data_IF_793916239767
#
_entry.id   IF_793916239767
#
_cell.length_a   1.000
_cell.length_b   1.000
_cell.length_c   1.000
_cell.angle_alpha   90.00
_cell.angle_beta   90.00
_cell.angle_gamma   90.00
#
_symmetry.space_group_name_H-M   'P 1'
#
loop_
_entity.id
_entity.type
_entity.pdbx_description
1 polymer ?
#
# COMPACT_ATOMS: atom_id res chain seq x y z
N UNK A 1 9.49 -28.21 16.46
CA UNK A 1 9.90 -27.77 15.24
C UNK A 1 10.83 -28.65 14.62
N UNK A 2 11.04 -29.78 13.82
CA UNK A 2 12.13 -30.72 13.70
C UNK A 2 12.67 -30.26 12.00
N UNK A 3 14.02 -30.82 12.75
CA UNK A 3 14.91 -30.03 11.42
C UNK A 3 15.28 -31.42 10.96
N UNK A 4 15.09 -31.79 9.74
CA UNK A 4 15.56 -32.54 9.22
C UNK A 4 16.63 -33.02 8.67
N UNK A 5 17.55 -34.04 8.90
CA UNK A 5 19.00 -33.63 8.53
C UNK A 5 18.99 -34.84 7.46
N UNK A 6 19.43 -34.05 6.37
CA UNK A 6 19.69 -34.11 5.19
C UNK A 6 20.80 -35.35 5.34
N UNK A 7 20.72 -36.99 4.20
CA UNK A 7 22.47 -37.62 4.19
C UNK A 7 23.35 -37.37 4.00
N UNK A 8 23.53 -35.88 3.60
CA UNK A 8 24.91 -34.93 3.48
C UNK A 8 25.01 -34.34 4.98
N UNK A 9 25.02 -34.26 5.90
CA UNK A 9 25.02 -33.94 7.06
C UNK A 9 24.32 -32.18 7.22
N UNK A 10 24.01 -31.52 6.32
CA UNK A 10 23.97 -30.56 5.82
C UNK A 10 21.42 -30.39 6.46
N UNK A 11 21.85 -29.59 7.81
CA UNK A 11 20.69 -29.30 8.51
C UNK A 11 20.53 -28.07 7.29
N UNK A 12 18.86 -28.72 6.83
CA UNK A 12 18.11 -27.40 6.25
C UNK A 12 17.29 -26.75 6.82
N UNK A 13 17.89 -26.00 7.70
CA UNK A 13 16.94 -25.29 8.63
C UNK A 13 15.98 -24.40 7.64
N UNK A 14 14.83 -24.32 6.97
CA UNK A 14 13.76 -23.52 6.21
C UNK A 14 14.19 -22.59 7.09
N UNK A 15 14.39 -21.37 6.40
CA UNK A 15 13.95 -19.94 6.88
C UNK A 15 12.71 -20.23 7.32
N UNK A 16 12.28 -19.42 8.63
CA UNK A 16 10.92 -19.33 8.69
C UNK A 16 9.85 -18.13 7.74
N UNK A 17 9.38 -19.51 6.83
CA UNK A 17 8.30 -18.72 6.00
C UNK A 17 7.48 -17.98 6.42
N UNK A 18 7.88 -15.98 5.98
CA UNK A 18 6.52 -15.33 6.54
C UNK A 18 5.74 -15.95 5.54
N UNK A 19 4.53 -15.84 6.18
CA UNK A 19 3.11 -16.41 5.32
C UNK A 19 3.62 -16.10 4.50
N UNK A 20 3.03 -16.42 2.82
CA UNK A 20 3.57 -16.38 1.83
C UNK A 20 3.57 -14.69 1.21
N UNK A 21 3.87 -13.77 0.93
CA UNK A 21 3.45 -12.56 -0.19
C UNK A 21 2.26 -12.41 -1.03
N UNK A 22 2.04 -13.88 -1.27
CA UNK A 22 1.18 -14.48 -2.09
C UNK A 22 -0.20 -14.38 -1.43
N UNK A 23 -1.45 -13.92 -2.29
CA UNK A 23 -2.33 -13.51 -1.93
C UNK A 23 -3.35 -11.97 -2.89
N UNK A 24 -4.08 -11.98 -1.99
CA UNK A 24 -5.02 -10.62 -2.03
C UNK A 24 -4.97 -9.66 -1.10
N UNK A 25 -4.68 -8.36 -1.62
CA UNK A 25 -4.82 -7.30 -0.64
C UNK A 25 -5.20 -6.08 -1.00
N UNK A 26 -6.19 -5.91 -0.36
CA UNK A 26 -7.82 -5.13 -0.09
C UNK A 26 -7.80 -3.89 0.77
N UNK A 27 -8.19 -2.69 0.66
CA UNK A 27 -8.31 -2.04 1.63
C UNK A 27 -9.30 -0.60 0.98
N UNK A 28 -8.65 0.14 1.96
CA UNK A 28 -9.43 1.53 1.64
C UNK A 28 -8.33 2.32 1.78
N UNK A 29 -8.29 3.69 1.12
CA UNK A 29 -7.55 4.82 1.23
C UNK A 29 -8.25 5.98 1.63
N UNK A 30 -8.15 5.78 2.89
CA UNK A 30 -8.81 7.17 4.32
C UNK A 30 -8.08 8.78 3.87
N UNK A 31 -8.61 9.92 3.99
CA UNK A 31 -7.97 10.70 4.19
C UNK A 31 -7.35 10.86 5.20
N UNK A 32 -6.38 11.68 5.46
CA UNK A 32 -5.41 11.80 6.63
C UNK A 32 -6.22 12.47 7.57
N UNK A 33 -5.75 12.80 8.93
CA UNK A 33 -6.36 13.16 9.88
C UNK A 33 -6.87 14.77 9.51
N UNK A 34 -7.85 15.09 10.06
CA UNK A 34 -8.43 16.62 9.98
C UNK A 34 -7.56 17.67 10.29
N UNK A 35 -6.47 17.20 11.24
CA UNK A 35 -5.56 18.83 11.88
C UNK A 35 -4.54 18.70 10.15
N UNK A 36 -3.90 17.24 9.90
CA UNK A 36 -2.93 17.33 8.96
C UNK A 36 -3.41 18.02 7.68
N UNK A 37 -4.67 17.75 7.59
CA UNK A 37 -5.33 18.78 6.34
C UNK A 37 -5.44 19.69 6.36
N UNK A 38 -6.13 20.22 7.11
CA UNK A 38 -5.90 21.59 7.58
C UNK A 38 -4.71 22.15 7.67
N UNK A 39 -3.29 21.84 8.04
CA UNK A 39 -1.77 22.03 8.08
C UNK A 39 -1.46 21.86 6.58
N UNK A 40 -1.70 21.15 6.12
CA UNK A 40 -1.29 21.14 4.51
C UNK A 40 -2.03 21.78 3.40
N UNK A 41 -3.33 22.24 4.09
CA UNK A 41 -4.16 23.74 2.85
C UNK A 41 -3.41 24.79 4.06
N UNK A 42 -3.38 25.40 4.62
CA UNK A 42 -2.82 26.20 5.31
C UNK A 42 -1.21 26.74 4.49
N UNK A 43 -0.22 25.03 4.69
CA UNK A 43 1.01 25.58 3.94
C UNK A 43 1.14 26.18 2.64
N UNK A 44 0.31 25.32 1.88
CA UNK A 44 -0.34 25.71 0.45
C UNK A 44 -0.36 26.86 0.17
N UNK A 45 -1.65 27.67 0.99
CA UNK A 45 -2.10 28.90 0.81
C UNK A 45 -0.95 29.85 0.58
N UNK A 46 0.10 29.73 2.09
CA UNK A 46 1.19 30.62 1.88
C UNK A 46 2.42 29.90 0.80
N UNK A 47 2.54 29.05 0.51
CA UNK A 47 3.88 28.20 -0.37
C UNK A 47 3.83 28.67 -1.81
N UNK A 48 1.78 29.15 -1.99
CA UNK A 48 1.70 29.42 -3.60
C UNK A 48 1.78 28.00 -4.22
N UNK A 49 0.30 27.19 -4.23
CA UNK A 49 0.19 25.74 -4.95
C UNK A 49 -1.25 25.91 -5.51
N UNK A 50 -1.39 25.60 -6.59
CA UNK A 50 -2.75 25.79 -7.55
C UNK A 50 -3.42 24.39 -8.11
N UNK A 51 -3.47 23.97 -6.88
CA UNK A 51 -3.83 22.46 -7.10
C UNK A 51 -5.31 22.36 -6.16
N UNK A 52 -6.34 21.63 -7.18
CA UNK A 52 -7.62 21.53 -6.40
C UNK A 52 -7.85 20.92 -4.90
N UNK A 53 -8.81 21.04 -4.18
CA UNK A 53 -9.39 20.13 -3.34
C UNK A 53 -10.52 19.06 -3.26
N UNK A 54 -10.23 18.41 -2.04
CA UNK A 54 -11.69 17.58 -1.98
C UNK A 54 -12.76 18.75 -1.40
N UNK A 55 -13.69 18.16 -1.01
CA UNK A 55 -14.95 18.54 -0.43
C UNK A 55 -14.72 19.81 0.43
N UNK A 56 -14.02 19.27 1.30
CA UNK A 56 -13.49 20.15 2.71
C UNK A 56 -12.05 21.41 2.25
N UNK A 57 -12.29 21.20 1.18
CA UNK A 57 -10.70 22.40 1.07
C UNK A 57 -9.44 22.18 1.31
N UNK A 58 -9.62 20.47 1.91
CA UNK A 58 -8.16 19.69 2.06
C UNK A 58 -7.70 19.09 0.65
N UNK A 59 -6.39 19.27 0.53
CA UNK A 59 -5.67 18.25 -0.69
C UNK A 59 -5.46 16.68 0.13
N UNK A 60 -6.18 15.89 -0.40
CA UNK A 60 -5.87 14.53 0.44
C UNK A 60 -6.26 13.17 -1.16
N UNK A 61 -5.97 12.32 -0.86
CA UNK A 61 -6.63 10.84 -1.43
C UNK A 61 -7.60 10.73 -0.47
N UNK A 62 -8.53 10.13 -1.49
CA UNK A 62 -9.55 9.06 -1.25
C UNK A 62 -9.95 8.17 -2.06
N UNK A 63 -10.60 6.71 -1.09
CA UNK A 63 -10.90 5.94 -2.21
C UNK A 63 -10.76 4.20 -1.78
N UNK A 64 -10.15 3.76 -2.34
CA UNK A 64 -10.16 1.97 -2.12
C UNK A 64 -9.09 1.21 -3.14
N UNK A 65 -8.73 0.57 -2.58
CA UNK A 65 -6.97 -0.85 -3.47
C UNK A 65 -7.95 -2.38 -3.67
N UNK A 66 -7.24 -2.95 -4.26
CA UNK A 66 -7.09 -4.28 -5.00
C UNK A 66 -6.27 -4.67 -5.46
N UNK A 67 -5.37 -5.75 -5.35
CA UNK A 67 -4.39 -6.02 -5.84
C UNK A 67 -3.97 -6.91 -5.06
N UNK A 68 -3.38 -8.50 -6.17
CA UNK A 68 -3.22 -9.83 -6.11
C UNK A 68 -1.24 -9.48 -6.17
N UNK A 69 -0.91 -10.66 -5.28
CA UNK A 69 0.33 -11.00 -5.79
C UNK A 69 0.76 -12.36 -5.95
N UNK A 70 1.90 -12.90 -6.67
CA UNK A 70 2.34 -14.19 -6.97
C UNK A 70 2.98 -14.66 -5.91
N UNK A 71 3.75 -15.85 -6.12
CA UNK A 71 4.59 -16.60 -5.88
C UNK A 71 5.77 -16.51 -5.27
N UNK A 72 6.53 -14.83 -6.29
CA UNK A 72 7.09 -14.32 -6.18
C UNK A 72 6.99 -12.45 -6.00
N UNK A 73 5.98 -12.44 -4.93
CA UNK A 73 5.73 -11.25 -4.57
C UNK A 73 5.76 -9.82 -5.21
N UNK A 74 5.34 -10.36 -6.60
CA UNK A 74 5.27 -9.41 -7.59
C UNK A 74 3.53 -9.06 -7.93
N UNK A 75 2.97 -7.92 -8.04
CA UNK A 75 1.66 -7.76 -8.44
C UNK A 75 1.26 -7.86 -10.02
N UNK A 76 0.63 -9.28 -9.53
CA UNK A 76 -0.05 -9.80 -10.80
C UNK A 76 -0.90 -9.25 -11.77
N UNK A 77 -2.47 -8.57 -10.72
CA UNK A 77 -3.44 -7.53 -10.95
C UNK A 77 -3.41 -7.04 -10.06
N UNK A 78 -3.60 -5.55 -10.09
CA UNK A 78 -3.93 -4.57 -9.32
C UNK A 78 -4.63 -3.34 -9.37
N UNK A 79 -5.40 -2.26 -8.34
CA UNK A 79 -6.14 -1.44 -9.13
C UNK A 79 -6.45 -1.01 -7.58
N UNK A 80 -5.90 0.66 -8.32
CA UNK A 80 -6.48 1.60 -7.09
C UNK A 80 -7.44 2.76 -7.34
N UNK A 81 -8.84 3.00 -6.81
CA UNK A 81 -10.05 4.20 -7.34
C UNK A 81 -9.09 5.31 -6.47
N UNK A 82 -9.05 6.16 -7.04
CA UNK A 82 -8.48 7.47 -6.19
C UNK A 82 -9.57 8.60 -7.01
N UNK A 83 -10.31 9.57 -6.30
CA UNK A 83 -11.23 10.69 -7.34
C UNK A 83 -12.47 9.88 -7.76
N UNK A 84 -12.60 9.03 -7.93
CA UNK A 84 -13.47 8.03 -8.51
C UNK A 84 -13.73 7.41 -9.94
N UNK A 85 -11.79 7.44 -10.08
CA UNK A 85 -10.76 6.71 -11.37
C UNK A 85 -10.47 5.31 -10.78
N UNK A 86 -10.53 4.52 -11.45
CA UNK A 86 -9.87 3.35 -11.83
C UNK A 86 -8.31 3.32 -12.68
N UNK A 87 -7.48 3.10 -11.46
CA UNK A 87 -5.89 2.90 -12.00
C UNK A 87 -5.18 1.93 -11.57
N UNK A 88 -4.37 1.63 -12.71
CA UNK A 88 -3.80 0.40 -12.76
C UNK A 88 -2.55 0.41 -11.62
N UNK A 89 -2.85 -0.18 -10.72
CA UNK A 89 -1.70 -0.46 -9.66
C UNK A 89 -0.96 -1.69 -10.32
N UNK A 90 0.98 -1.36 -9.81
CA UNK A 90 2.37 -2.52 -10.06
C UNK A 90 2.93 -2.13 -8.71
N UNK A 91 3.89 -3.14 -8.67
CA UNK A 91 4.74 -3.14 -7.31
C UNK A 91 4.69 -4.55 -6.89
N UNK A 92 5.40 -4.64 -6.11
CA UNK A 92 6.17 -5.74 -5.48
C UNK A 92 5.46 -5.61 -3.43
N UNK A 93 5.71 -6.69 -2.41
CA UNK A 93 5.48 -7.18 -1.36
C UNK A 93 6.87 -7.47 -0.77
N UNK A 94 7.53 -7.05 -0.50
CA UNK A 94 8.61 -7.94 -0.14
C UNK A 94 9.46 -7.91 1.40
N UNK A 95 9.18 -8.91 2.30
CA UNK A 95 8.86 -9.25 3.92
C UNK A 95 8.04 -8.47 4.71
N UNK A 96 6.59 -8.53 3.86
CA UNK A 96 5.70 -7.53 4.55
C UNK A 96 5.45 -6.03 4.30
N UNK A 97 6.47 -5.77 3.20
CA UNK A 97 7.09 -3.94 3.02
C UNK A 97 5.95 -4.16 1.89
N UNK A 98 5.12 -3.07 1.24
CA UNK A 98 4.64 -2.83 0.34
C UNK A 98 5.08 -2.01 -0.64
N UNK A 99 5.71 -1.96 -2.26
CA UNK A 99 5.98 -0.65 -2.59
C UNK A 99 4.83 -0.88 -3.82
N UNK A 100 4.21 0.12 -4.15
CA UNK A 100 3.15 0.07 -4.82
C UNK A 100 3.50 1.46 -6.14
N UNK A 101 3.13 1.55 -7.12
CA UNK A 101 3.53 2.28 -8.25
C UNK A 101 1.84 2.43 -8.84
N UNK A 102 1.66 3.46 -9.49
CA UNK A 102 0.73 3.75 -10.73
C UNK A 102 0.98 4.88 -11.31
N UNK A 103 -0.05 5.16 -12.14
CA UNK A 103 -0.11 6.51 -13.25
C UNK A 103 -0.20 7.38 -12.14
N UNK A 104 0.34 8.71 -12.27
CA UNK A 104 0.30 9.87 -11.18
C UNK A 104 0.62 9.86 -9.60
N UNK A 105 1.23 8.27 -9.65
CA UNK A 105 1.52 8.25 -8.02
C UNK A 105 2.23 6.80 -7.54
N UNK A 106 2.58 7.22 -6.48
CA UNK A 106 2.99 6.11 -5.85
C UNK A 106 2.17 5.33 -4.54
N UNK A 107 2.49 4.36 -3.74
CA UNK A 107 2.17 3.95 -2.24
C UNK A 107 3.28 2.92 -1.87
N UNK A 108 3.19 3.15 -0.22
CA UNK A 108 4.31 2.75 0.94
C UNK A 108 3.37 1.91 1.37
N UNK A 109 3.74 1.18 2.19
CA UNK A 109 2.69 -0.03 3.24
C UNK A 109 3.64 -1.02 3.94
N UNK A 110 3.42 -1.18 5.31
CA UNK A 110 3.47 -2.98 5.92
C UNK A 110 2.12 -3.58 6.42
N UNK A 111 2.62 -4.80 6.07
CA UNK A 111 1.73 -5.87 6.10
C UNK A 111 2.52 -6.50 7.88
N UNK A 112 1.40 -6.19 8.57
CA UNK A 112 1.52 -6.55 10.10
C UNK A 112 0.57 -7.50 10.81
N UNK A 113 0.65 -9.14 10.87
CA UNK A 113 -0.88 -9.41 11.05
C UNK A 113 -1.79 -9.40 10.39
N UNK A 114 -1.32 -9.69 8.84
CA UNK A 114 -2.38 -9.12 7.99
C UNK A 114 -3.49 -7.91 7.90
N UNK A 115 -2.44 -6.78 8.86
CA UNK A 115 -3.26 -5.92 8.68
C UNK A 115 -2.40 -4.93 8.06
N UNK A 116 -3.05 -4.41 6.83
CA UNK A 116 -1.99 -3.41 5.80
C UNK A 116 -2.22 -1.64 6.30
N UNK A 117 -1.11 -1.32 7.01
CA UNK A 117 -1.12 0.33 7.25
C UNK A 117 0.76 0.62 5.84
N UNK A 118 -0.58 2.01 5.52
CA UNK A 118 0.60 2.69 4.31
C UNK A 118 0.31 4.09 4.34
N UNK A 119 0.87 4.57 3.37
CA UNK A 119 -0.02 5.61 2.59
C UNK A 119 0.44 5.52 0.98
N UNK A 120 -0.62 5.96 0.05
CA UNK A 120 -0.94 6.72 -1.07
C UNK A 120 -0.08 8.28 -1.40
N UNK A 121 0.51 8.77 -2.19
CA UNK A 121 1.01 9.47 -2.96
C UNK A 121 0.40 9.85 -4.24
N UNK A 122 -0.03 11.48 -4.83
CA UNK A 122 -0.03 11.69 -6.18
C UNK A 122 0.41 12.80 -6.35
N UNK A 123 1.11 12.91 -7.74
CA UNK A 123 1.45 14.04 -8.41
C UNK A 123 2.81 13.89 -7.81
N UNK A 124 3.60 12.68 -8.38
CA UNK A 124 4.83 12.54 -8.54
C UNK A 124 5.96 12.77 -7.44
N UNK A 125 4.88 12.54 -5.72
CA UNK A 125 6.18 12.43 -4.77
C UNK A 125 5.41 13.71 -4.15
N UNK A 126 4.87 14.65 -4.42
CA UNK A 126 4.27 15.90 -3.47
C UNK A 126 3.30 15.44 -2.38
N UNK A 127 4.11 15.73 -1.17
CA UNK A 127 3.90 15.67 0.33
C UNK A 127 2.58 16.08 0.47
N UNK A 128 2.19 16.67 -0.02
CA UNK A 128 0.71 17.76 -0.03
C UNK A 128 -0.42 16.41 -0.40
N UNK A 129 0.01 15.61 -1.34
CA UNK A 129 -1.25 14.97 -1.66
C UNK A 129 -1.48 13.45 -1.58
N UNK A 130 -1.60 13.10 -0.18
CA UNK A 130 -1.65 12.13 0.62
C UNK A 130 -2.90 11.34 0.76
N UNK A 131 -3.18 9.64 0.60
CA UNK A 131 -3.95 9.10 1.67
C UNK A 131 -3.39 8.27 2.48
N UNK A 132 -4.21 7.63 3.26
CA UNK A 132 -3.93 6.12 4.28
C UNK A 132 -4.35 4.99 4.14
N UNK A 133 -3.30 4.16 3.27
CA UNK A 133 -4.07 3.02 3.51
C UNK A 133 -4.25 1.91 4.34
N UNK A 134 -5.28 1.11 4.41
CA UNK A 134 -5.81 0.99 5.51
C UNK A 134 -6.36 -0.36 5.01
N UNK A 135 -6.36 -2.05 5.53
CA UNK A 135 -6.77 -3.01 4.95
C UNK A 135 -6.22 -4.03 5.39
N UNK A 136 -6.49 -5.36 5.01
CA UNK A 136 -6.32 -6.55 4.70
C UNK A 136 -5.57 -7.22 3.68
N UNK A 137 -4.91 -7.74 4.53
CA UNK A 137 -4.16 -9.57 3.42
C UNK A 137 -4.58 -10.59 3.71
N UNK A 138 -5.11 -11.37 2.52
CA UNK A 138 -5.84 -12.43 2.41
C UNK A 138 -4.95 -14.02 2.07
N UNK A 139 -4.40 -14.37 2.41
CA UNK A 139 -2.86 -15.42 1.83
C UNK A 139 -3.63 -16.37 1.43
N UNK A 140 -3.74 -16.89 0.37
CA UNK A 140 -4.33 -17.83 -0.37
C UNK A 140 -5.71 -17.38 -1.64
N UNK A 141 -6.15 -16.13 -1.41
CA UNK A 141 -6.62 -15.20 -1.34
C UNK A 141 -8.62 -15.75 -0.84
N UNK A 142 -8.40 -16.67 0.36
CA UNK A 142 -9.41 -16.80 1.06
C UNK A 142 -9.53 -15.82 2.03
N UNK A 143 -10.93 -15.54 1.96
CA UNK A 143 -11.47 -14.36 3.58
C UNK A 143 -11.38 -14.94 4.69
#
# INVERSE_FOLDING_TARGET
MACTVGKDGKAACGKPKLPGCEGVYQGQVDPPDHNWRIYARNRQLREGNKLGGGVDGGIYLQGAFDFKTDASCKITKGTIILHGWRIDLHGDVKNGVMALQFDGGFGKGTVINKVIKGSVHEGGGREWVKGIMVGKFLPNGKP
#
